data_IF_711898645977
#
_entry.id   IF_711898645977
#
_cell.length_a   1.000
_cell.length_b   1.000
_cell.length_c   1.000
_cell.angle_alpha   90.00
_cell.angle_beta   90.00
_cell.angle_gamma   90.00
#
_symmetry.space_group_name_H-M   'P 1'
#
loop_
_entity.id
_entity.type
_entity.pdbx_description
1 polymer ?
#
# COMPACT_ATOMS: atom_id res chain seq x y z
N UNK A 1 -23.63 7.87 6.89
CA UNK A 1 -22.50 7.70 7.69
C UNK A 1 -21.97 9.06 7.86
N UNK A 2 -21.24 9.77 9.39
CA UNK A 2 -20.41 10.90 9.48
C UNK A 2 -18.77 9.84 9.86
N UNK A 3 -18.06 10.29 8.93
CA UNK A 3 -16.87 10.15 9.78
C UNK A 3 -16.30 10.81 11.22
N UNK A 4 -15.70 10.01 11.95
CA UNK A 4 -14.82 11.15 12.87
C UNK A 4 -13.71 11.57 12.31
N UNK A 5 -13.76 12.95 11.99
CA UNK A 5 -12.88 13.89 11.27
C UNK A 5 -11.72 14.02 12.70
N UNK A 6 -12.07 13.68 13.41
CA UNK A 6 -10.93 14.17 14.67
C UNK A 6 -9.84 12.53 14.70
N UNK A 7 -10.23 11.61 14.39
CA UNK A 7 -9.44 10.61 14.34
C UNK A 7 -8.84 10.79 13.30
N UNK A 8 -9.72 11.05 11.70
CA UNK A 8 -8.92 11.16 10.44
C UNK A 8 -7.94 12.50 11.00
N UNK A 9 -8.09 13.40 11.57
CA UNK A 9 -7.47 14.16 11.63
C UNK A 9 -5.63 13.15 12.53
N UNK A 10 -6.16 12.80 12.94
CA UNK A 10 -5.12 12.05 13.96
C UNK A 10 -4.48 11.19 12.75
N UNK A 11 -4.83 10.14 12.09
CA UNK A 11 -4.51 9.07 11.06
C UNK A 11 -3.43 10.11 10.12
N UNK A 12 -4.07 11.39 9.44
CA UNK A 12 -3.30 12.22 8.38
C UNK A 12 -2.44 13.14 9.28
N UNK A 13 -2.39 13.20 10.07
CA UNK A 13 -1.31 14.30 11.07
C UNK A 13 0.30 13.53 10.70
N UNK A 14 0.90 14.45 10.24
CA UNK A 14 2.74 14.51 10.20
C UNK A 14 3.32 14.25 11.89
N UNK A 15 4.31 12.92 11.64
CA UNK A 15 4.49 12.48 12.68
C UNK A 15 5.96 12.50 13.35
N UNK A 16 6.73 13.07 12.26
CA UNK A 16 8.11 13.66 12.25
C UNK A 16 7.88 14.70 12.93
N UNK A 17 8.51 15.18 14.48
CA UNK A 17 8.85 16.30 15.14
C UNK A 17 9.75 17.28 14.83
N UNK A 18 9.40 17.90 13.38
CA UNK A 18 10.67 18.89 12.60
C UNK A 18 10.44 19.93 13.64
N UNK A 19 10.15 20.31 14.83
CA UNK A 19 10.11 21.40 15.84
C UNK A 19 11.48 20.94 16.87
N UNK A 20 12.27 19.81 16.82
CA UNK A 20 13.11 19.22 17.44
C UNK A 20 14.63 19.07 16.55
N UNK A 21 15.18 19.99 16.73
CA UNK A 21 16.51 19.71 15.55
C UNK A 21 17.43 18.81 15.93
N UNK A 22 17.29 18.34 17.68
CA UNK A 22 18.05 16.86 18.36
C UNK A 22 17.42 15.88 17.91
N UNK A 23 15.95 15.35 17.63
CA UNK A 23 15.46 14.32 17.26
C UNK A 23 16.29 13.46 16.28
N UNK A 24 15.92 12.05 16.53
CA UNK A 24 17.01 11.33 15.68
C UNK A 24 16.45 11.56 13.93
N UNK A 25 17.74 11.30 13.20
CA UNK A 25 16.95 11.66 11.35
C UNK A 25 16.58 10.38 10.76
N UNK A 26 16.39 9.20 11.33
CA UNK A 26 16.04 8.05 11.23
C UNK A 26 14.06 8.00 11.36
N UNK A 27 13.59 9.14 11.62
CA UNK A 27 12.20 9.75 11.53
C UNK A 27 11.48 9.15 10.15
N UNK A 28 10.21 8.59 9.67
CA UNK A 28 9.91 8.05 8.79
C UNK A 28 8.15 8.67 8.68
N UNK A 29 7.85 9.30 7.42
CA UNK A 29 6.14 8.69 7.91
C UNK A 29 5.80 8.43 6.17
N UNK A 30 5.15 7.41 5.55
CA UNK A 30 5.02 6.90 4.61
C UNK A 30 3.38 7.05 3.94
N UNK A 31 3.22 7.67 3.28
CA UNK A 31 1.51 7.59 2.66
C UNK A 31 1.57 6.77 1.61
N UNK A 32 0.78 5.56 1.06
CA UNK A 32 0.93 4.62 0.71
C UNK A 32 -0.58 4.80 0.10
N UNK A 33 -0.78 4.99 -1.15
CA UNK A 33 -2.14 5.01 -1.70
C UNK A 33 -2.12 3.82 -2.77
N UNK A 34 -3.30 3.56 -3.00
CA UNK A 34 -3.64 2.35 -4.07
C UNK A 34 -4.77 2.47 -4.83
N UNK A 35 -5.22 2.59 -6.10
CA UNK A 35 -6.43 2.82 -6.88
C UNK A 35 -6.31 1.87 -7.74
N UNK A 36 -7.45 0.94 -7.77
CA UNK A 36 -7.55 -0.63 -7.93
C UNK A 36 -8.84 -0.08 -9.02
N UNK A 37 -8.60 -0.07 -10.34
CA UNK A 37 -10.18 0.02 -11.25
C UNK A 37 -11.01 -1.37 -11.32
N UNK A 38 -12.32 -1.34 -11.09
CA UNK A 38 -13.02 -2.36 -10.93
C UNK A 38 -12.82 -3.86 -11.71
N UNK A 39 -12.56 -3.21 -12.71
CA UNK A 39 -12.17 -5.14 -13.78
C UNK A 39 -10.67 -5.39 -13.20
N UNK A 40 -9.83 -5.34 -12.46
CA UNK A 40 -8.68 -5.57 -12.24
C UNK A 40 -7.67 -5.38 -13.65
N UNK A 41 -7.98 -4.08 -14.38
CA UNK A 41 -7.21 -4.10 -15.26
C UNK A 41 -6.22 -2.90 -15.54
N UNK A 42 -6.20 -2.19 -14.20
CA UNK A 42 -5.40 -1.27 -14.35
C UNK A 42 -5.70 -1.08 -12.59
N UNK A 43 -4.16 -1.22 -12.12
CA UNK A 43 -3.34 -0.96 -10.53
C UNK A 43 -2.92 -0.22 -10.65
N UNK A 44 -2.71 1.01 -9.10
CA UNK A 44 -1.89 1.46 -9.47
C UNK A 44 -1.45 1.97 -7.80
N UNK A 45 0.08 1.91 -7.45
CA UNK A 45 0.34 2.24 -6.31
C UNK A 45 1.18 3.49 -6.27
N UNK A 46 1.33 4.34 -5.18
CA UNK A 46 1.93 5.80 -5.03
C UNK A 46 2.40 5.92 -3.58
N UNK A 47 3.19 5.59 -3.11
CA UNK A 47 4.53 5.42 -1.91
C UNK A 47 4.92 7.08 -2.04
N UNK A 48 4.63 7.72 -1.12
CA UNK A 48 5.33 9.17 -0.97
C UNK A 48 5.80 9.22 0.50
N UNK A 49 7.43 8.41 0.79
CA UNK A 49 7.54 8.47 2.00
C UNK A 49 9.04 10.09 2.13
N UNK A 50 8.48 10.63 3.77
CA UNK A 50 9.37 11.51 3.95
C UNK A 50 10.34 10.91 4.98
N UNK A 51 11.55 10.90 4.79
CA UNK A 51 12.03 10.83 5.80
C UNK A 51 13.09 12.15 6.21
N UNK A 52 13.83 11.71 7.62
CA UNK A 52 14.89 12.73 8.38
C UNK A 52 13.98 14.39 8.85
N UNK A 53 14.52 15.06 7.97
CA UNK A 53 14.11 16.84 8.41
C UNK A 53 14.64 17.47 6.92
N UNK A 54 14.33 18.87 7.11
CA UNK A 54 14.96 19.53 6.39
C UNK A 54 16.50 19.56 5.73
N UNK A 55 16.59 19.61 4.92
CA UNK A 55 18.35 19.67 4.68
C UNK A 55 19.32 18.32 5.02
N UNK A 56 18.38 17.44 5.36
CA UNK A 56 19.11 16.50 6.06
C UNK A 56 18.49 15.23 6.19
N UNK A 57 17.41 15.31 4.96
CA UNK A 57 16.23 14.33 4.79
C UNK A 57 16.20 13.85 3.28
N UNK A 58 15.06 13.44 3.55
CA UNK A 58 14.64 13.37 1.40
C UNK A 58 13.01 12.76 1.65
N UNK A 59 12.44 13.01 0.47
CA UNK A 59 11.41 12.59 0.24
C UNK A 59 11.44 11.86 -1.05
N UNK A 60 11.20 10.73 -0.78
CA UNK A 60 11.09 9.08 -1.63
C UNK A 60 9.74 9.18 -2.53
N UNK A 61 9.54 8.61 -3.47
CA UNK A 61 8.52 8.57 -4.53
C UNK A 61 8.88 7.21 -5.18
N UNK A 62 7.48 6.03 -4.64
CA UNK A 62 7.47 5.12 -5.80
C UNK A 62 5.99 5.11 -6.22
N UNK A 63 6.09 5.19 -7.85
CA UNK A 63 4.99 4.95 -8.41
C UNK A 63 4.63 3.62 -9.45
N UNK A 64 3.89 3.08 -9.14
CA UNK A 64 3.82 1.41 -10.20
C UNK A 64 2.17 1.72 -10.70
N UNK A 65 2.38 1.09 -11.55
CA UNK A 65 0.89 0.85 -12.71
C UNK A 65 1.28 -0.67 -12.92
N UNK A 66 0.50 -1.44 -13.12
CA UNK A 66 0.17 -2.67 -13.47
C UNK A 66 -1.14 -2.65 -14.66
N UNK A 67 -0.79 -2.90 -15.82
CA UNK A 67 -2.06 -2.35 -16.79
C UNK A 67 -2.13 -3.83 -18.10
N UNK A 68 -3.54 -3.94 -17.47
CA UNK A 68 -3.79 -5.46 -18.69
C UNK A 68 -3.33 -5.13 -20.19
N UNK A 69 -2.28 -6.35 -20.52
CA UNK A 69 -1.76 -6.27 -21.94
C UNK A 69 -2.43 -5.67 -23.04
N UNK A 70 -4.01 -6.48 -22.93
CA UNK A 70 -5.09 -5.48 -24.05
C UNK A 70 -4.97 -4.24 -23.80
N UNK A 71 -4.76 -3.46 -23.54
CA UNK A 71 -4.65 -1.76 -23.18
C UNK A 71 -3.65 -1.15 -24.16
N UNK A 72 -2.20 -1.83 -23.80
CA UNK A 72 -0.97 -1.71 -24.43
C UNK A 72 -1.75 -1.38 -26.33
N UNK A 73 -0.61 -0.52 -27.12
CA UNK A 73 -0.96 -0.73 -28.49
C UNK A 73 -0.46 -2.15 -28.99
N UNK A 74 -0.70 -2.61 -30.29
CA UNK A 74 -1.00 -3.77 -30.79
C UNK A 74 0.77 -4.13 -30.94
N UNK A 75 1.72 -3.46 -31.12
CA UNK A 75 3.14 -3.48 -31.17
C UNK A 75 4.04 -3.67 -30.05
N UNK A 76 3.48 -3.25 -28.95
CA UNK A 76 3.72 -3.56 -27.42
C UNK A 76 3.23 -4.72 -26.39
N UNK A 77 2.14 -4.88 -26.95
CA UNK A 77 1.66 -6.39 -26.52
C UNK A 77 2.43 -7.19 -25.82
N UNK A 78 2.52 -7.58 -24.56
CA UNK A 78 3.33 -9.11 -24.23
C UNK A 78 1.91 -10.45 -24.12
N UNK A 79 2.74 -11.21 -23.73
CA UNK A 79 2.10 -12.64 -23.31
C UNK A 79 2.42 -12.83 -22.09
N UNK A 80 1.58 -11.57 -20.86
CA UNK A 80 1.43 -12.02 -19.86
C UNK A 80 -0.14 -11.06 -19.95
N UNK A 81 -0.83 -11.51 -18.44
CA UNK A 81 -1.94 -10.77 -18.42
C UNK A 81 -1.84 -9.39 -17.94
N UNK A 82 -0.51 -9.08 -17.41
CA UNK A 82 -0.68 -7.58 -16.95
C UNK A 82 0.95 -6.96 -17.22
N UNK A 83 0.97 -5.83 -17.61
CA UNK A 83 2.17 -5.56 -18.19
C UNK A 83 2.48 -4.17 -16.74
N UNK A 84 3.78 -4.26 -16.37
CA UNK A 84 4.00 -3.40 -15.45
C UNK A 84 5.12 -1.79 -15.75
N UNK A 85 4.66 -0.97 -15.52
CA UNK A 85 5.35 0.31 -15.35
C UNK A 85 5.25 0.70 -14.06
N UNK A 86 7.00 1.19 -13.57
CA UNK A 86 6.97 2.05 -12.65
C UNK A 86 8.24 3.04 -12.21
N UNK A 87 8.35 3.79 -11.65
CA UNK A 87 9.45 4.82 -11.38
C UNK A 87 9.74 4.85 -9.71
N UNK A 88 10.64 4.87 -9.76
CA UNK A 88 11.49 5.56 -8.49
C UNK A 88 12.52 6.80 -8.22
N UNK A 89 12.16 7.31 -7.16
CA UNK A 89 13.10 8.45 -7.32
C UNK A 89 12.82 9.31 -5.86
N UNK A 90 13.48 10.12 -5.93
CA UNK A 90 14.20 10.98 -4.28
C UNK A 90 14.61 12.49 -4.77
N UNK A 91 13.91 12.98 -3.43
CA UNK A 91 14.35 14.59 -3.44
C UNK A 91 14.79 15.01 -2.40
N UNK A 92 16.03 15.73 -2.57
CA UNK A 92 16.04 15.40 -0.77
C UNK A 92 15.81 17.30 -0.45
N UNK A 93 15.04 16.65 0.94
CA UNK A 93 13.97 17.24 1.39
C UNK A 93 14.71 18.83 1.92
N UNK A 94 13.92 19.99 0.92
CA UNK A 94 13.93 21.24 1.87
C UNK A 94 13.00 22.41 2.40
N UNK A 95 13.07 23.02 3.02
CA UNK A 95 12.46 24.12 4.08
C UNK A 95 10.95 24.27 3.76
N UNK A 96 10.31 24.35 2.28
CA UNK A 96 9.19 24.84 1.92
C UNK A 96 8.42 23.47 1.55
N UNK A 97 9.48 21.99 1.38
CA UNK A 97 8.63 21.43 0.86
C UNK A 97 7.22 20.35 1.76
N UNK A 98 7.92 20.72 3.09
CA UNK A 98 6.92 20.18 3.68
C UNK A 98 6.00 20.97 4.95
N UNK A 99 4.19 20.88 4.86
CA UNK A 99 3.87 21.57 5.78
C UNK A 99 2.90 20.90 6.75
N UNK A 100 2.56 20.82 8.15
CA UNK A 100 1.81 20.07 8.63
C UNK A 100 0.54 20.11 8.70
N UNK A 101 -0.06 21.53 8.73
CA UNK A 101 -1.52 21.72 8.64
C UNK A 101 -1.70 23.07 7.49
N UNK A 102 -3.09 22.65 6.72
CA UNK A 102 -2.92 21.47 6.27
C UNK A 102 -2.03 20.56 6.11
N UNK A 103 -2.11 19.48 5.89
CA UNK A 103 -0.42 18.62 5.44
C UNK A 103 -0.23 18.83 3.98
N UNK A 104 0.85 19.02 3.90
CA UNK A 104 0.74 19.40 2.62
C UNK A 104 2.40 18.84 2.11
N UNK A 105 2.71 17.94 0.86
CA UNK A 105 4.62 17.48 0.54
C UNK A 105 4.55 18.14 -0.93
N UNK A 106 5.39 18.40 -1.16
CA UNK A 106 5.17 19.26 -2.15
C UNK A 106 6.77 19.25 -2.94
N UNK A 107 6.63 18.96 -4.03
CA UNK A 107 8.44 19.14 -4.89
C UNK A 107 8.58 18.92 -6.11
N UNK A 108 9.34 18.88 -7.18
CA UNK A 108 9.28 19.10 -8.20
C UNK A 108 8.23 17.76 -9.01
N UNK A 109 7.44 17.90 -9.56
CA UNK A 109 6.77 16.65 -10.10
C UNK A 109 5.67 15.72 -8.79
N UNK A 110 5.81 16.47 -7.87
CA UNK A 110 4.75 15.72 -6.86
C UNK A 110 4.44 16.95 -5.74
N UNK A 111 2.79 16.38 -5.49
CA UNK A 111 2.23 16.76 -4.52
C UNK A 111 1.06 16.18 -4.00
N UNK A 112 1.17 16.20 -2.65
CA UNK A 112 -0.05 15.25 -1.81
C UNK A 112 -0.32 16.85 -1.06
N UNK A 113 -1.85 17.06 -0.70
CA UNK A 113 -2.48 18.16 0.25
C UNK A 113 -3.68 16.70 1.07
N UNK A 114 -3.24 16.65 1.90
CA UNK A 114 -4.35 16.28 2.55
C UNK A 114 -5.46 17.31 4.20
N UNK A 115 -6.40 18.01 3.20
CA UNK A 115 -6.79 18.42 4.04
C UNK A 115 -8.41 18.34 5.10
N UNK A 116 -8.39 17.50 6.09
CA UNK A 116 -9.73 16.89 7.19
C UNK A 116 -10.02 16.02 5.99
N UNK A 117 -11.39 15.27 5.08
CA UNK A 117 -11.40 14.20 4.41
C UNK A 117 -10.94 14.91 3.34
N UNK A 118 -10.68 15.38 2.46
CA UNK A 118 -10.20 15.86 1.25
C UNK A 118 -8.64 15.59 1.20
N UNK A 119 -8.25 15.06 -0.30
CA UNK A 119 -6.91 14.71 -0.80
C UNK A 119 -6.79 15.33 -1.99
N UNK A 120 -5.17 15.77 -2.23
CA UNK A 120 -4.85 15.83 -3.78
C UNK A 120 -3.84 15.60 -3.86
N UNK A 121 -3.60 14.31 -4.88
CA UNK A 121 -2.33 13.69 -5.24
C UNK A 121 -1.99 14.02 -6.56
N UNK A 122 -0.52 14.32 -6.79
CA UNK A 122 -0.09 14.50 -7.72
C UNK A 122 1.42 13.89 -7.83
N UNK A 123 1.61 13.15 -9.21
CA UNK A 123 3.46 12.36 -9.23
C UNK A 123 3.34 12.45 -10.84
N UNK A 124 4.00 12.81 -11.20
CA UNK A 124 4.60 12.80 -12.92
C UNK A 124 6.06 12.98 -12.36
N UNK A 125 6.33 11.59 -13.67
CA UNK A 125 7.96 11.48 -14.31
C UNK A 125 8.00 11.33 -15.29
N UNK A 126 8.60 12.29 -16.06
CA UNK A 126 7.99 12.51 -17.60
C UNK A 126 8.97 11.97 -18.30
N UNK A 127 9.96 11.08 -17.85
CA UNK A 127 11.10 10.47 -18.51
C UNK A 127 10.36 8.82 -18.27
N UNK A 128 9.85 8.37 -17.28
CA UNK A 128 9.19 7.26 -17.59
C UNK A 128 7.78 7.46 -18.00
N UNK A 129 7.24 8.35 -18.78
CA UNK A 129 6.05 8.77 -18.84
C UNK A 129 4.77 8.38 -18.43
N UNK A 130 4.63 8.74 -16.95
CA UNK A 130 4.08 8.61 -15.99
C UNK A 130 3.62 9.69 -15.26
N UNK A 131 1.95 9.99 -15.10
CA UNK A 131 1.38 10.60 -14.22
C UNK A 131 0.31 10.34 -14.26
N UNK A 132 0.14 10.91 -12.48
CA UNK A 132 -1.22 10.73 -11.81
C UNK A 132 -1.16 12.02 -11.31
N UNK A 133 -2.78 12.18 -11.18
CA UNK A 133 -3.12 13.72 -10.71
C UNK A 133 -5.05 12.81 -10.22
N UNK A 134 -5.39 13.18 -9.02
CA UNK A 134 -6.25 12.69 -8.47
C UNK A 134 -7.11 13.94 -6.89
N UNK A 135 -8.06 13.75 -7.06
CA UNK A 135 -8.56 14.19 -5.56
C UNK A 135 -10.12 13.06 -4.77
N UNK A 136 -9.48 13.10 -3.90
CA UNK A 136 -9.97 12.15 -3.19
C UNK A 136 -11.06 12.72 -1.51
N UNK A 137 -11.85 11.77 -1.38
CA UNK A 137 -12.77 12.41 -0.28
C UNK A 137 -12.57 11.08 0.44
N UNK A 138 -12.31 11.31 2.03
CA UNK A 138 -12.36 9.48 2.32
C UNK A 138 -13.82 9.51 2.90
N UNK A 139 -14.65 8.29 2.82
CA UNK A 139 -15.78 7.81 2.63
C UNK A 139 -15.99 6.54 3.91
N UNK A 140 -14.55 5.74 4.41
CA UNK A 140 -14.98 4.93 4.95
C UNK A 140 -14.06 5.11 6.58
N UNK A 141 -14.62 4.51 7.74
CA UNK A 141 -14.27 5.15 9.11
C UNK A 141 -12.57 4.86 9.30
N UNK A 142 -11.90 5.41 9.58
CA UNK A 142 -10.44 5.34 9.66
C UNK A 142 -10.33 5.17 10.72
N UNK A 143 -9.28 4.03 10.70
CA UNK A 143 -8.33 3.27 11.94
C UNK A 143 -7.06 3.71 12.10
N UNK A 144 -6.63 4.18 13.65
CA UNK A 144 -5.71 4.08 14.24
C UNK A 144 -5.04 2.80 15.12
N UNK A 145 -3.98 2.12 14.20
CA UNK A 145 -4.30 0.89 15.27
C UNK A 145 -2.81 0.86 16.17
N UNK A 146 -1.85 1.64 15.26
CA UNK A 146 -0.71 2.14 16.50
C UNK A 146 0.20 3.24 16.69
N UNK A 147 0.57 3.78 17.38
CA UNK A 147 1.54 4.95 17.51
C UNK A 147 2.77 4.55 17.65
N UNK A 148 2.68 3.32 18.44
CA UNK A 148 4.36 3.45 19.17
C UNK A 148 5.28 1.99 19.13
N UNK A 149 4.25 1.00 18.49
CA UNK A 149 4.40 -0.14 19.10
C UNK A 149 6.27 -0.74 18.11
N UNK A 150 6.91 -1.73 19.19
CA UNK A 150 8.10 -1.92 18.47
C UNK A 150 8.63 -2.45 17.20
N UNK A 151 9.53 -1.67 16.88
CA UNK A 151 9.67 -2.44 15.22
C UNK A 151 11.25 -1.81 14.87
N UNK A 152 11.89 -3.11 14.71
CA UNK A 152 13.41 -3.27 14.82
C UNK A 152 14.10 -2.19 15.65
N UNK A 153 14.81 -1.36 15.58
CA UNK A 153 15.61 -0.68 16.91
C UNK A 153 14.76 0.68 17.21
N UNK A 154 13.40 1.02 17.12
CA UNK A 154 12.70 1.92 17.33
C UNK A 154 11.31 1.70 17.38
N UNK A 155 10.36 2.16 16.61
CA UNK A 155 8.60 1.98 16.44
C UNK A 155 8.14 2.13 15.20
N UNK A 156 6.90 1.63 15.08
CA UNK A 156 6.15 1.91 13.98
C UNK A 156 4.86 1.85 14.66
N UNK A 157 3.86 3.31 14.31
CA UNK A 157 2.69 3.45 14.17
C UNK A 157 2.24 3.60 12.69
N UNK A 158 1.19 2.77 12.85
CA UNK A 158 -0.22 2.64 11.42
C UNK A 158 -1.55 2.71 11.29
N UNK A 159 -1.97 3.67 10.35
CA UNK A 159 -3.49 4.15 10.40
C UNK A 159 -3.86 3.89 8.79
N UNK A 160 -5.09 4.08 8.68
CA UNK A 160 -5.54 3.64 7.61
C UNK A 160 -7.07 4.32 7.15
N UNK A 161 -7.19 4.16 5.65
CA UNK A 161 -8.83 4.99 5.40
C UNK A 161 -8.84 4.45 3.76
N UNK A 162 -9.49 2.85 4.30
CA UNK A 162 -9.77 1.85 3.34
C UNK A 162 -10.74 2.07 2.27
N UNK A 163 -11.43 3.39 2.53
CA UNK A 163 -12.04 3.84 1.95
C UNK A 163 -11.98 5.47 1.12
N UNK A 164 -11.72 5.28 -0.12
CA UNK A 164 -11.69 6.70 -0.51
C UNK A 164 -12.66 6.91 -1.67
N UNK A 165 -13.35 7.82 -1.82
CA UNK A 165 -14.06 7.98 -2.85
C UNK A 165 -12.74 8.99 -4.04
N UNK A 166 -12.34 8.45 -5.49
CA UNK A 166 -11.48 9.62 -6.34
C UNK A 166 -12.20 9.95 -7.17
N UNK A 167 -11.63 10.96 -7.94
CA UNK A 167 -11.61 11.23 -9.57
C UNK A 167 -10.29 11.79 -9.66
N UNK A 168 -9.95 11.58 -11.24
CA UNK A 168 -8.47 12.09 -11.69
C UNK A 168 -8.18 11.61 -13.10
N UNK A 169 -7.37 11.52 -13.23
CA UNK A 169 -6.55 11.16 -14.49
C UNK A 169 -5.23 10.12 -14.50
N UNK A 170 -4.80 9.60 -15.01
CA UNK A 170 -3.58 8.43 -15.12
C UNK A 170 -3.30 8.65 -16.54
N UNK A 171 -1.71 8.84 -16.84
CA UNK A 171 -1.39 8.68 -17.84
C UNK A 171 -0.17 7.97 -17.86
N UNK A 172 -0.10 6.53 -18.72
CA UNK A 172 0.78 6.22 -18.99
C UNK A 172 1.70 5.74 -20.85
N UNK A 173 2.54 6.09 -21.03
CA UNK A 173 3.37 6.08 -22.05
C UNK A 173 2.64 6.87 -22.82
N UNK A 174 1.64 8.21 -22.57
CA UNK A 174 1.08 8.79 -23.32
C UNK A 174 -0.34 8.60 -23.74
N UNK A 175 -0.49 7.39 -22.59
CA UNK A 175 -2.05 6.64 -22.81
C UNK A 175 -2.71 7.11 -21.61
N UNK A 176 -4.18 8.00 -21.65
CA UNK A 176 -4.65 8.58 -20.54
C UNK A 176 -6.18 7.47 -19.89
N UNK A 177 -5.71 7.31 -19.32
CA UNK A 177 -7.41 6.72 -18.87
C UNK A 177 -7.90 7.70 -17.43
N UNK A 178 -8.91 7.70 -17.36
CA UNK A 178 -10.02 8.31 -16.07
C UNK A 178 -10.31 7.48 -15.07
N UNK A 179 -9.95 8.31 -13.98
CA UNK A 179 -10.14 7.32 -12.38
C UNK A 179 -11.47 7.45 -12.17
N UNK A 180 -12.48 7.37 -11.99
CA UNK A 180 -13.69 7.16 -11.82
C UNK A 180 -14.19 7.08 -9.89
N UNK A 181 -14.80 7.15 -10.04
CA UNK A 181 -15.34 7.29 -8.19
C UNK A 181 -15.96 5.50 -7.91
N UNK A 182 -16.16 4.67 -8.49
CA UNK A 182 -16.08 3.86 -8.65
C UNK A 182 -14.63 2.77 -8.38
N UNK A 183 -13.52 3.15 -8.71
CA UNK A 183 -12.61 2.39 -8.40
C UNK A 183 -12.36 2.29 -7.12
N UNK A 184 -11.88 1.10 -6.45
CA UNK A 184 -11.73 0.83 -5.46
C UNK A 184 -10.17 1.67 -4.77
N UNK A 185 -10.33 2.59 -4.11
CA UNK A 185 -9.01 3.25 -3.86
C UNK A 185 -9.08 3.05 -1.95
N UNK A 186 -7.72 2.48 -1.84
CA UNK A 186 -7.42 2.96 -0.32
C UNK A 186 -5.62 3.54 0.24
N UNK A 187 -5.61 4.02 1.32
CA UNK A 187 -4.96 4.51 1.55
C UNK A 187 -4.37 4.05 3.01
N UNK A 188 -3.04 4.16 3.62
CA UNK A 188 -2.75 3.99 4.77
C UNK A 188 -1.07 5.10 5.16
N UNK A 189 -1.10 4.76 6.35
CA UNK A 189 0.29 5.62 6.96
C UNK A 189 0.79 4.92 7.56
N UNK A 190 2.22 4.68 7.46
CA UNK A 190 3.20 4.29 8.32
C UNK A 190 4.39 4.52 8.45
N UNK A 191 4.42 5.21 9.95
CA UNK A 191 5.18 6.58 10.50
C UNK A 191 6.29 6.04 11.80
N UNK A 192 7.21 6.59 11.97
CA UNK A 192 7.96 6.20 13.23
C UNK A 192 9.05 6.25 13.41
N UNK A 193 9.80 5.52 13.53
CA UNK A 193 11.70 5.55 13.71
C UNK A 193 12.09 4.26 13.69
N UNK A 194 12.17 3.87 12.48
CA UNK A 194 12.66 2.57 12.06
C UNK A 194 13.66 2.13 11.09
N UNK A 195 14.86 1.53 10.39
CA UNK A 195 15.63 1.60 9.51
C UNK A 195 15.25 0.69 8.89
N UNK A 196 15.44 0.79 7.00
CA UNK A 196 15.75 -0.30 6.50
C UNK A 196 16.87 -1.22 6.77
N UNK A 197 15.90 -2.54 6.37
CA UNK A 197 17.17 -3.23 6.76
C UNK A 197 17.59 -3.90 7.93
N UNK A 198 17.31 -3.74 8.68
CA UNK A 198 17.04 -4.43 9.91
C UNK A 198 16.29 -5.71 9.92
N UNK A 199 16.34 -6.24 11.13
CA UNK A 199 15.69 -7.25 11.07
C UNK A 199 14.01 -7.45 11.25
N UNK A 200 13.32 -6.81 10.52
CA UNK A 200 12.14 -6.33 9.94
C UNK A 200 11.20 -6.33 9.00
N UNK A 201 10.17 -7.06 9.32
CA UNK A 201 9.40 -7.65 7.78
C UNK A 201 7.64 -7.33 8.38
N UNK A 202 6.63 -7.53 6.87
CA UNK A 202 5.32 -8.01 7.39
C UNK A 202 4.79 -8.55 6.34
N UNK A 203 3.74 -9.57 6.73
CA UNK A 203 2.55 -9.64 5.39
C UNK A 203 1.84 -9.00 5.25
N UNK A 204 1.06 -7.86 4.48
CA UNK A 204 -0.19 -6.81 4.30
C UNK A 204 -0.69 -7.42 3.34
N UNK A 205 -1.81 -7.01 3.08
CA UNK A 205 -3.04 -6.70 2.42
C UNK A 205 -4.05 -5.92 2.62
N UNK A 206 -4.27 -5.11 1.31
CA UNK A 206 -5.93 -4.49 1.10
C UNK A 206 -6.55 -5.09 -0.09
N UNK A 207 -7.91 -5.87 0.21
CA UNK A 207 -8.62 -6.33 -0.42
C UNK A 207 -9.92 -5.83 -0.50
N UNK A 208 -10.70 -5.84 -1.38
CA UNK A 208 -12.13 -5.45 -2.31
C UNK A 208 -12.92 -6.74 -2.93
N UNK A 209 -13.92 -6.86 -2.45
CA UNK A 209 -14.84 -7.63 -3.40
C UNK A 209 -16.51 -7.19 -3.12
N UNK A 210 -16.94 -7.57 -4.38
CA UNK A 210 -18.54 -6.91 -4.12
C UNK A 210 -18.97 -8.34 -4.08
N UNK A 211 -20.18 -8.32 -3.09
CA UNK A 211 -20.54 -9.21 -2.79
C UNK A 211 -21.90 -9.94 -3.65
N UNK A 212 -22.45 -11.08 -4.05
CA UNK A 212 -23.94 -11.57 -4.82
C UNK A 212 -24.91 -10.50 -5.02
N UNK A 213 -24.93 -9.91 -3.14
CA UNK A 213 -26.47 -8.92 -2.99
C UNK A 213 -25.85 -7.66 -3.39
N UNK A 214 -24.96 -7.26 -4.02
CA UNK A 214 -24.13 -6.10 -4.16
C UNK A 214 -23.86 -5.24 -3.23
N UNK A 215 -23.48 -5.48 -1.96
CA UNK A 215 -22.54 -4.74 -0.74
C UNK A 215 -20.87 -5.11 -1.02
N UNK A 216 -20.70 -4.09 -0.78
CA UNK A 216 -18.42 -4.25 -0.66
C UNK A 216 -17.97 -4.55 0.66
N UNK A 217 -17.39 -5.29 0.52
CA UNK A 217 -16.11 -5.60 1.40
C UNK A 217 -14.89 -5.15 0.78
N UNK A 218 -14.25 -4.61 2.45
CA UNK A 218 -12.21 -4.26 2.34
C UNK A 218 -12.22 -5.06 3.28
N UNK A 219 -11.29 -5.49 2.92
CA UNK A 219 -10.58 -6.51 4.08
C UNK A 219 -9.08 -5.63 4.18
N UNK A 220 -8.38 -5.78 5.43
CA UNK A 220 -7.17 -5.05 5.63
C UNK A 220 -6.42 -5.63 6.32
N UNK A 221 -5.59 -6.74 5.71
CA UNK A 221 -4.45 -7.57 6.94
C UNK A 221 -3.26 -7.13 7.22
N UNK A 222 -3.00 -7.23 8.09
CA UNK A 222 -1.54 -6.99 8.50
C UNK A 222 -0.77 -8.03 9.49
N UNK A 223 0.56 -8.39 9.36
CA UNK A 223 1.08 -9.20 10.46
C UNK A 223 2.51 -9.08 10.41
N UNK A 224 2.83 -8.16 11.43
CA UNK A 224 4.29 -7.90 11.42
C UNK A 224 5.01 -9.69 11.67
N UNK A 225 6.41 -9.43 11.01
CA UNK A 225 7.57 -10.83 11.66
C UNK A 225 9.23 -10.06 11.33
N UNK A 226 9.79 -10.76 11.31
CA UNK A 226 11.09 -10.61 10.81
C UNK A 226 11.21 -11.28 9.64
N UNK A 227 12.74 -10.48 9.40
CA UNK A 227 13.02 -11.08 7.64
C UNK A 227 12.97 -11.96 6.78
N UNK A 228 12.49 -13.34 8.39
CA UNK A 228 12.83 -14.61 7.48
C UNK A 228 11.51 -15.29 7.56
N UNK A 229 10.68 -14.92 8.20
CA UNK A 229 8.90 -14.90 8.86
C UNK A 229 8.92 -15.91 9.85
N UNK A 230 10.13 -16.07 10.30
CA UNK A 230 9.97 -17.77 11.47
C UNK A 230 9.06 -16.85 12.89
N UNK A 231 9.22 -15.36 12.82
CA UNK A 231 8.21 -14.90 14.00
C UNK A 231 7.25 -14.06 13.40
N UNK A 232 6.13 -14.49 13.55
CA UNK A 232 4.88 -13.82 13.31
C UNK A 232 4.45 -12.99 14.57
N UNK A 233 3.87 -12.12 14.51
CA UNK A 233 3.15 -11.14 15.91
C UNK A 233 2.13 -10.18 15.18
N UNK A 234 1.10 -10.54 16.58
CA UNK A 234 0.14 -9.53 16.18
C UNK A 234 -0.87 -9.40 15.10
N UNK A 235 -0.96 -10.50 14.38
CA UNK A 235 -1.85 -10.56 12.82
C UNK A 235 -3.32 -9.74 13.25
N UNK A 236 -3.77 -8.97 12.77
CA UNK A 236 -5.28 -8.68 12.41
C UNK A 236 -5.47 -8.45 11.18
N UNK A 237 -7.31 -8.92 10.84
CA UNK A 237 -7.67 -8.45 9.88
C UNK A 237 -8.61 -7.52 10.02
N UNK A 238 -8.87 -6.57 9.56
CA UNK A 238 -10.07 -5.51 9.77
C UNK A 238 -11.14 -5.82 8.80
N UNK A 239 -12.44 -6.14 8.83
CA UNK A 239 -13.44 -6.27 7.74
C UNK A 239 -14.79 -4.72 7.82
N UNK A 240 -14.78 -4.50 6.85
CA UNK A 240 -15.38 -3.32 6.19
C UNK A 240 -16.71 -3.62 5.51
N UNK A 241 -17.69 -3.55 5.95
CA UNK A 241 -18.91 -3.65 4.78
C UNK A 241 -19.41 -2.21 4.89
N UNK A 242 -19.58 -2.13 3.29
CA UNK A 242 -20.07 -0.82 2.78
C UNK A 242 -19.31 0.47 3.43
N UNK A 243 -18.07 0.66 3.68
CA UNK A 243 -17.29 1.85 4.24
C UNK A 243 -17.35 2.22 5.93
N UNK A 244 -17.68 1.05 5.96
CA UNK A 244 -17.98 1.29 7.65
C UNK A 244 -17.11 -0.43 8.49
N UNK A 245 -16.60 -0.29 9.56
CA UNK A 245 -15.68 -0.94 10.20
C UNK A 245 -16.51 -2.30 11.18
N UNK A 246 -17.17 -3.16 10.63
CA UNK A 246 -17.76 -4.19 10.87
C UNK A 246 -17.00 -4.91 11.81
N UNK A 247 -15.95 -5.62 11.85
CA UNK A 247 -15.37 -6.82 12.31
C UNK A 247 -13.46 -6.72 12.57
N UNK A 248 -13.50 -7.07 13.50
CA UNK A 248 -11.71 -7.67 13.92
C UNK A 248 -11.74 -8.86 13.97
N UNK A 249 -10.57 -9.10 13.56
CA UNK A 249 -10.37 -10.87 14.04
C UNK A 249 -8.50 -10.26 14.14
N UNK A 250 -8.18 -11.02 15.09
CA UNK A 250 -7.04 -10.68 16.15
C UNK A 250 -6.15 -12.00 16.35
N UNK A 251 -4.82 -11.67 16.68
CA UNK A 251 -3.79 -12.55 17.04
C UNK A 251 -4.50 -14.56 16.21
N UNK A 252 -4.99 -15.46 17.60
CA UNK A 252 -4.94 -16.65 17.11
C UNK A 252 -6.50 -17.01 16.42
N UNK A 253 -7.50 -16.23 16.59
CA UNK A 253 -8.18 -16.02 15.52
C UNK A 253 -8.17 -16.21 14.14
N UNK A 254 -6.99 -15.91 13.82
CA UNK A 254 -6.41 -15.62 12.01
C UNK A 254 -5.27 -16.57 11.90
N UNK A 255 -5.32 -17.56 10.63
CA UNK A 255 -4.27 -18.33 10.23
C UNK A 255 -4.04 -17.34 8.62
N UNK A 256 -3.03 -17.08 8.23
CA UNK A 256 -2.54 -16.54 7.05
C UNK A 256 -1.79 -17.96 6.64
N UNK A 257 -1.64 -18.34 5.37
CA UNK A 257 -0.97 -19.26 4.24
C UNK A 257 -0.89 -19.28 3.34
N UNK A 258 0.48 -18.22 2.88
CA UNK A 258 1.18 -18.19 1.66
C UNK A 258 1.42 -19.89 1.22
N UNK A 259 1.04 -19.42 -0.43
CA UNK A 259 1.45 -20.56 -1.29
C UNK A 259 2.56 -20.45 -2.31
N UNK A 260 4.00 -20.68 -2.56
CA UNK A 260 4.64 -20.17 -3.23
C UNK A 260 4.76 -20.74 -4.38
N UNK A 261 5.54 -19.93 -5.40
CA UNK A 261 6.35 -20.76 -6.95
C UNK A 261 7.13 -22.33 -6.72
N UNK A 262 6.84 -23.44 -6.90
CA UNK A 262 8.17 -23.83 -7.24
C UNK A 262 9.43 -23.00 -7.74
N UNK A 263 9.26 -22.68 -9.08
CA UNK A 263 10.56 -22.27 -9.56
C UNK A 263 10.36 -20.76 -9.04
N UNK A 264 11.77 -20.49 -9.14
CA UNK A 264 12.20 -18.81 -9.03
C UNK A 264 12.05 -18.45 -10.39
N UNK A 265 11.82 -17.20 -10.20
CA UNK A 265 12.03 -15.87 -11.53
C UNK A 265 12.34 -14.87 -11.28
N UNK A 266 12.85 -14.18 -12.31
CA UNK A 266 13.45 -12.80 -12.06
C UNK A 266 12.04 -11.86 -12.21
N UNK A 267 11.75 -10.93 -11.03
CA UNK A 267 11.41 -10.10 -11.36
C UNK A 267 12.11 -8.97 -11.86
N UNK A 268 10.69 -7.85 -12.03
CA UNK A 268 10.37 -6.57 -12.26
C UNK A 268 10.99 -5.50 -11.07
N UNK A 269 12.31 -4.84 -10.87
CA UNK A 269 12.69 -4.57 -10.06
C UNK A 269 12.74 -2.86 -10.07
N UNK A 270 12.55 -2.58 -9.11
CA UNK A 270 12.23 -0.69 -8.41
C UNK A 270 13.60 -0.53 -7.42
N UNK A 271 13.98 0.91 -7.50
CA UNK A 271 14.72 1.31 -8.13
C UNK A 271 15.20 0.73 -9.45
N UNK A 272 15.69 1.52 -10.49
CA UNK A 272 16.17 0.52 -11.86
C UNK A 272 17.53 1.15 -11.51
N UNK A 273 18.17 1.60 -10.49
CA UNK A 273 19.58 1.02 -10.06
C UNK A 273 19.84 0.03 -9.12
N UNK A 274 18.69 -0.60 -8.29
CA UNK A 274 18.57 -1.40 -7.72
C UNK A 274 18.53 -2.48 -8.52
N UNK A 275 18.01 -2.54 -9.48
CA UNK A 275 17.28 -3.32 -10.46
C UNK A 275 19.08 -4.19 -10.97
N UNK A 276 19.84 -2.95 -11.26
CA UNK A 276 21.55 -3.25 -11.61
C UNK A 276 22.47 -4.48 -10.35
N UNK A 277 22.26 -4.19 -9.24
CA UNK A 277 22.97 -4.32 -8.41
C UNK A 277 22.21 -5.87 -8.15
N UNK A 278 21.34 -5.77 -7.76
CA UNK A 278 20.44 -6.80 -7.59
C UNK A 278 20.27 -8.01 -9.12
N UNK A 279 20.47 -7.76 -9.99
CA UNK A 279 20.57 -8.32 -11.91
C UNK A 279 19.96 -9.78 -11.96
N UNK A 280 21.21 -11.03 -10.73
CA UNK A 280 21.08 -12.32 -10.83
C UNK A 280 20.23 -12.45 -9.78
N UNK A 281 19.42 -11.59 -8.72
CA UNK A 281 18.71 -12.21 -7.94
C UNK A 281 17.35 -12.50 -8.62
N UNK A 282 17.07 -14.07 -8.17
CA UNK A 282 15.43 -14.76 -8.84
C UNK A 282 15.17 -14.93 -7.24
N UNK A 283 13.77 -14.73 -6.95
CA UNK A 283 12.66 -14.92 -5.86
C UNK A 283 11.80 -16.25 -6.90
N UNK A 284 10.94 -16.53 -5.54
CA UNK A 284 10.09 -17.74 -5.93
C UNK A 284 8.56 -16.22 -4.85
N UNK A 285 8.02 -15.92 -6.17
CA UNK A 285 6.44 -15.50 -6.02
C UNK A 285 5.13 -16.19 -5.55
N UNK A 286 4.46 -15.30 -4.78
CA UNK A 286 3.35 -16.02 -4.13
C UNK A 286 2.36 -16.36 -5.27
N UNK A 287 1.71 -17.22 -5.23
CA UNK A 287 0.92 -18.36 -6.62
C UNK A 287 -0.18 -17.56 -5.54
N UNK A 288 -0.75 -18.26 -4.47
CA UNK A 288 -2.00 -18.13 -4.00
C UNK A 288 -1.45 -17.81 -2.04
N UNK A 289 -2.90 -17.29 -1.98
CA UNK A 289 -3.31 -17.22 -0.36
C UNK A 289 -3.98 -17.43 0.10
N UNK A 290 -4.53 -18.18 1.29
CA UNK A 290 -5.62 -18.60 2.18
C UNK A 290 -5.82 -17.58 3.31
N UNK A 291 -6.50 -17.28 3.88
CA UNK A 291 -6.18 -16.98 4.86
C UNK A 291 -8.01 -16.86 5.74
N UNK A 292 -8.00 -17.09 6.97
CA UNK A 292 -8.93 -18.17 7.96
C UNK A 292 -9.12 -17.52 9.28
N UNK A 293 -10.15 -17.24 9.73
CA UNK A 293 -10.68 -16.68 10.74
C UNK A 293 -11.83 -16.78 11.18
N UNK A 294 -12.01 -17.11 12.88
CA UNK A 294 -12.97 -17.34 13.28
C UNK A 294 -12.77 -16.69 15.07
N UNK A 295 -14.10 -16.03 14.84
CA UNK A 295 -14.18 -15.49 16.61
C UNK A 295 -15.57 -14.97 16.56
N UNK A 296 -16.18 -15.55 18.07
CA UNK A 296 -17.37 -15.21 18.51
C UNK A 296 -18.87 -16.07 17.47
N UNK A 297 -18.44 -16.91 16.72
CA UNK A 297 -19.11 -17.39 16.00
C UNK A 297 -19.17 -16.96 14.38
N UNK A 298 -18.81 -15.90 14.26
CA UNK A 298 -18.43 -15.34 13.34
C UNK A 298 -17.06 -15.98 12.52
N UNK A 299 -17.02 -15.95 10.96
CA UNK A 299 -15.91 -16.53 10.40
C UNK A 299 -15.79 -15.65 9.04
N UNK A 300 -14.50 -16.09 8.69
CA UNK A 300 -13.95 -15.50 7.59
C UNK A 300 -13.31 -16.38 6.79
N UNK A 301 -13.28 -16.56 5.41
CA UNK A 301 -12.50 -17.58 4.39
C UNK A 301 -11.89 -16.36 3.31
N UNK A 302 -11.21 -16.30 3.10
CA UNK A 302 -10.45 -15.82 1.74
C UNK A 302 -9.55 -16.48 1.19
N UNK A 303 -9.69 -16.75 -0.31
CA UNK A 303 -8.92 -17.39 -1.33
C UNK A 303 -8.44 -16.38 -2.28
N UNK A 304 -7.12 -16.56 -2.63
CA UNK A 304 -6.46 -15.40 -3.45
C UNK A 304 -5.57 -16.32 -3.86
N UNK A 305 -5.87 -15.78 -5.23
CA UNK A 305 -4.45 -15.76 -6.80
C UNK A 305 -3.87 -14.90 -7.28
N UNK A 306 -2.64 -14.60 -7.38
CA UNK A 306 -2.10 -13.64 -7.69
C UNK A 306 -1.55 -13.61 -9.15
N UNK A 307 -1.30 -12.58 -9.71
CA UNK A 307 -0.96 -12.17 -11.02
C UNK A 307 0.42 -11.71 -11.20
N UNK A 308 0.31 -11.03 -10.66
CA UNK A 308 1.85 -10.30 -10.57
C UNK A 308 2.44 -9.98 -9.47
N UNK A 309 3.66 -9.76 -9.69
CA UNK A 309 4.73 -9.92 -8.47
C UNK A 309 5.49 -8.61 -8.87
N UNK A 310 5.93 -7.41 -8.60
CA UNK A 310 7.88 -6.56 -8.03
C UNK A 310 7.89 -6.54 -6.79
N UNK A 311 9.31 -6.87 -7.37
CA UNK A 311 10.09 -6.54 -5.94
C UNK A 311 10.49 -4.45 -5.71
N UNK A 312 10.25 -3.83 -5.13
CA UNK A 312 10.66 -2.74 -4.61
C UNK A 312 12.12 -3.14 -3.76
N UNK A 313 13.44 -2.44 -4.19
CA UNK A 313 14.72 -2.62 -2.99
C UNK A 313 14.64 -1.23 -2.50
N UNK A 314 14.23 -1.17 -0.92
CA UNK A 314 14.74 -0.10 -0.32
C UNK A 314 16.03 0.03 0.00
N UNK A 315 16.58 1.04 0.10
CA UNK A 315 18.31 1.26 0.52
C UNK A 315 17.59 2.18 2.16
N UNK A 316 18.60 2.00 3.03
CA UNK A 316 18.49 2.47 4.21
C UNK A 316 18.77 4.02 3.72
N UNK A 317 18.33 5.23 3.98
CA UNK A 317 19.17 6.36 4.00
C UNK A 317 20.21 6.95 4.44
N UNK A 318 21.05 5.75 5.48
CA UNK A 318 21.82 6.18 6.58
C UNK A 318 23.15 4.65 6.79
N UNK A 319 22.92 3.72 6.06
CA UNK A 319 23.84 2.31 6.24
C UNK A 319 23.37 1.79 4.71
N UNK A 320 24.92 1.05 4.88
CA UNK A 320 24.42 -0.07 3.74
C UNK A 320 23.87 -1.19 3.65
N UNK A 321 22.61 -0.60 3.96
CA UNK A 321 21.34 -1.69 4.36
C UNK A 321 20.04 -1.11 3.36
N UNK A 322 19.85 -2.47 2.91
CA UNK A 322 18.68 -2.27 2.15
C UNK A 322 17.11 -3.77 2.74
N UNK A 323 15.82 -3.11 2.71
CA UNK A 323 14.86 -4.49 2.60
C UNK A 323 14.24 -4.70 1.55
N UNK A 324 13.55 -5.34 1.22
CA UNK A 324 13.19 -6.32 -0.19
C UNK A 324 11.27 -6.14 -0.05
N UNK A 325 10.26 -5.44 -0.47
CA UNK A 325 9.33 -5.29 -0.39
C UNK A 325 8.63 -5.90 -1.90
N UNK A 326 8.07 -7.43 -1.40
CA UNK A 326 7.36 -7.97 -2.88
C UNK A 326 6.00 -7.22 -2.93
N UNK A 327 5.48 -6.58 -3.67
CA UNK A 327 4.38 -6.11 -4.26
C UNK A 327 3.31 -6.93 -5.19
N UNK A 328 2.54 -7.56 -4.78
CA UNK A 328 1.62 -8.61 -4.98
C UNK A 328 0.64 -8.20 -5.82
N UNK A 329 -0.30 -8.66 -6.73
CA UNK A 329 -1.41 -8.36 -6.97
C UNK A 329 -2.16 -9.50 -7.94
N UNK A 330 -3.77 -9.21 -7.54
CA UNK A 330 -4.88 -10.33 -7.80
C UNK A 330 -5.89 -10.64 -7.58
N UNK A 331 -6.77 -11.60 -8.24
CA UNK A 331 -8.21 -11.88 -7.39
C UNK A 331 -8.73 -12.86 -6.46
N UNK A 332 -9.54 -12.64 -5.69
CA UNK A 332 -9.96 -13.14 -4.36
C UNK A 332 -11.47 -13.63 -4.65
N UNK A 333 -11.87 -14.65 -3.57
CA UNK A 333 -13.03 -15.04 -3.17
C UNK A 333 -13.09 -14.51 -2.11
N UNK A 334 -14.31 -14.39 -1.42
CA UNK A 334 -14.24 -14.12 0.07
C UNK A 334 -15.73 -14.62 0.99
N UNK A 335 -16.02 -15.76 1.62
CA UNK A 335 -16.53 -15.71 2.14
C UNK A 335 -16.80 -15.56 3.83
N UNK A 336 -17.20 -14.35 4.20
CA UNK A 336 -18.11 -13.90 5.86
C UNK A 336 -18.79 -14.13 5.54
N UNK A 337 -18.96 -14.99 7.06
CA UNK A 337 -20.15 -15.49 8.05
C UNK A 337 -20.13 -14.12 9.24
N UNK A 338 -21.06 -13.30 9.23
CA UNK A 338 -20.95 -12.63 10.31
C UNK A 338 -22.40 -11.92 10.85
N UNK A 339 -22.51 -11.74 12.17
CA UNK A 339 -23.91 -12.08 12.70
C UNK A 339 -25.51 -12.62 11.87
N UNK A 340 -25.07 -13.83 11.66
CA UNK A 340 -25.75 -15.09 11.14
C UNK A 340 -26.05 -15.05 9.78
N UNK A 341 -25.66 -13.89 8.95
CA UNK A 341 -25.56 -14.05 7.34
C UNK A 341 -24.50 -14.21 7.03
N UNK A 342 -24.28 -15.00 5.57
CA UNK A 342 -23.45 -15.91 4.72
C UNK A 342 -23.04 -14.51 3.49
N UNK A 343 -22.36 -13.58 3.59
CA UNK A 343 -22.29 -12.80 2.58
C UNK A 343 -20.33 -13.52 1.49
N UNK A 344 -20.88 -13.57 0.03
CA UNK A 344 -20.05 -14.25 -0.66
C UNK A 344 -19.82 -13.11 -1.55
N UNK A 345 -18.39 -12.90 -1.90
CA UNK A 345 -18.16 -11.95 -3.18
C UNK A 345 -16.87 -12.24 -3.42
N UNK A 346 -16.77 -11.80 -4.84
CA UNK A 346 -15.54 -11.79 -5.79
C UNK A 346 -14.69 -10.52 -5.66
N UNK A 347 -13.55 -10.48 -5.98
CA UNK A 347 -12.99 -8.94 -6.15
C UNK A 347 -11.69 -9.26 -6.64
N UNK A 348 -10.80 -7.90 -5.80
CA UNK A 348 -9.18 -7.70 -6.48
C UNK A 348 -8.62 -7.51 -5.22
N UNK A 349 -7.13 -8.19 -4.90
CA UNK A 349 -5.74 -7.59 -4.17
C UNK A 349 -5.00 -6.96 -4.47
N UNK A 350 -4.35 -6.37 -3.48
CA UNK A 350 -3.34 -5.81 -3.62
C UNK A 350 -2.15 -6.13 -1.86
N UNK A 351 -0.81 -6.76 -2.16
CA UNK A 351 -0.21 -7.23 -0.84
C UNK A 351 0.97 -6.72 -1.39
N UNK A 352 1.72 -7.01 0.30
CA UNK A 352 3.20 -6.81 0.61
C UNK A 352 3.61 -7.86 1.28
N UNK A 353 4.80 -8.55 0.89
CA UNK A 353 5.47 -9.37 1.47
C UNK A 353 6.86 -8.76 1.49
N UNK A 354 7.44 -8.52 2.76
CA UNK A 354 8.66 -7.63 3.57
C UNK A 354 9.60 -8.60 3.76
N UNK A 355 10.76 -8.31 3.48
CA UNK A 355 12.21 -9.36 3.94
C UNK A 355 12.95 -8.44 4.23
#
# INVERSE_FOLDING_TARGET
MTIDEQLLARVEALRIPLDDPTSPIDWKDWYHFLFLDKQGKVRVLVNITTIGRPERGEIQVTFLVNLASEYLPPEYRLDIPLATFGTAFSLQWQADMVRRNPLRIQGNNILLEVDGKHSLLQVQDERMQLSIRCQGEAQATPLLVTEDSPFGSGFIGWGLVPGLQVTGELSVGGQNFSIDRNWFTYHDRNFGRFRWGEDIGWEWFVAFATCDDGRQITLVLDQRTNKDHSVKVFPYIFVYLDNELVKTFLGSSLAVNWQWSDDPVMPVRLPGIMASVFADRTLKVPESLQVEAVYEGDRLLLNVDFESAIELVIPDNQARQYSFIEEVTGTLEVNLFWQGETLRGKGIIYGEYVL
#
